data_IF_684827607140
#
_entry.id   IF_684827607140
#
_cell.length_a   1.000
_cell.length_b   1.000
_cell.length_c   1.000
_cell.angle_alpha   90.00
_cell.angle_beta   90.00
_cell.angle_gamma   90.00
#
_symmetry.space_group_name_H-M   'P 1'
#
loop_
_entity.id
_entity.type
_entity.pdbx_description
1 polymer ?
#
# COMPACT_ATOMS: atom_id res chain seq x y z
N UNK A 1 11.24 12.45 7.64
CA UNK A 1 9.58 11.81 7.81
C UNK A 1 9.31 10.94 8.58
N UNK A 2 8.46 11.61 9.74
CA UNK A 2 8.54 10.26 10.57
C UNK A 2 7.16 8.99 9.78
N UNK A 3 7.75 8.02 10.48
CA UNK A 3 7.04 6.77 10.42
C UNK A 3 5.97 6.42 10.41
N UNK A 4 4.93 5.89 9.70
CA UNK A 4 3.54 5.70 9.82
C UNK A 4 3.02 4.16 10.15
N UNK A 5 2.36 3.82 11.27
CA UNK A 5 1.59 2.65 11.37
C UNK A 5 1.03 2.02 10.29
N UNK A 6 0.84 1.08 9.95
CA UNK A 6 -0.22 0.71 8.92
C UNK A 6 -1.98 1.31 9.18
N UNK A 7 -2.22 1.44 10.19
CA UNK A 7 -3.54 2.09 10.92
C UNK A 7 -4.03 3.28 9.96
N UNK A 8 -2.45 3.88 10.29
CA UNK A 8 -2.73 5.57 9.63
C UNK A 8 -2.67 5.49 8.39
N UNK A 9 -1.84 4.90 7.64
CA UNK A 9 -1.79 4.54 5.97
C UNK A 9 -3.35 3.91 5.48
N UNK A 10 -3.62 2.96 6.03
CA UNK A 10 -4.67 2.71 5.71
C UNK A 10 -6.29 3.97 6.03
N UNK A 11 -5.85 4.85 7.61
CA UNK A 11 -7.06 6.14 7.30
C UNK A 11 -6.99 7.01 6.32
N UNK A 12 -5.78 7.16 5.56
CA UNK A 12 -5.91 8.34 4.90
C UNK A 12 -5.81 7.53 3.50
N UNK A 13 -5.80 6.74 3.40
CA UNK A 13 -6.04 6.18 1.63
C UNK A 13 -7.74 5.80 1.90
N UNK A 14 -8.22 5.81 2.97
CA UNK A 14 -9.87 5.18 3.33
C UNK A 14 -10.08 3.78 3.05
N UNK A 15 -8.91 3.05 3.40
CA UNK A 15 -9.58 1.27 3.14
C UNK A 15 -9.36 0.82 4.69
N UNK A 16 -9.57 -0.45 4.56
CA UNK A 16 -9.05 -1.17 5.80
C UNK A 16 -7.90 -1.58 6.26
N UNK A 17 -7.02 -1.81 7.44
CA UNK A 17 -5.71 -1.75 7.35
C UNK A 17 -5.13 -3.17 7.11
N UNK A 18 -6.25 -4.35 6.97
CA UNK A 18 -5.76 -5.63 6.29
C UNK A 18 -5.74 -5.47 4.78
N UNK A 19 -6.59 -4.50 3.75
CA UNK A 19 -5.72 -4.12 2.13
C UNK A 19 -4.43 -3.47 2.53
N UNK A 20 -4.05 -2.65 3.56
CA UNK A 20 -2.40 -2.40 3.32
C UNK A 20 -1.84 -3.55 3.32
N UNK A 21 -1.97 -4.32 4.29
CA UNK A 21 -1.22 -5.05 4.72
C UNK A 21 -1.36 -6.58 3.33
N UNK A 22 -1.87 -6.15 2.98
CA UNK A 22 -2.08 -7.56 1.59
C UNK A 22 -1.32 -6.58 0.11
N UNK A 23 -1.86 -5.34 -0.08
CA UNK A 23 -0.42 -4.64 -0.66
C UNK A 23 0.57 -5.29 -0.52
N UNK A 24 1.37 -4.60 0.99
CA UNK A 24 2.80 -5.02 1.09
C UNK A 24 2.84 -6.85 1.33
N UNK A 25 1.96 -7.54 1.47
CA UNK A 25 2.57 -8.83 1.09
C UNK A 25 2.64 -9.52 -0.63
N UNK A 26 1.75 -8.45 -1.36
CA UNK A 26 1.89 -8.61 -2.98
C UNK A 26 3.27 -7.87 -3.59
N UNK A 27 3.90 -6.93 -2.75
CA UNK A 27 5.45 -6.14 -2.65
C UNK A 27 4.78 -4.96 -3.64
N UNK A 28 3.44 -4.48 -3.32
CA UNK A 28 2.90 -3.43 -4.14
C UNK A 28 3.48 -1.97 -2.85
N UNK A 29 3.32 -2.43 -1.40
CA UNK A 29 3.92 -1.67 -0.86
C UNK A 29 5.39 -2.05 0.03
N UNK A 30 6.54 -0.92 -0.12
CA UNK A 30 7.51 -0.98 0.39
C UNK A 30 7.08 -0.66 2.09
N UNK A 31 7.54 -1.83 3.40
CA UNK A 31 8.03 -1.43 5.01
C UNK A 31 9.12 -0.21 4.69
N UNK A 32 9.13 0.63 5.25
CA UNK A 32 10.33 1.87 5.98
C UNK A 32 10.72 1.21 6.70
N UNK A 33 10.20 0.26 7.64
CA UNK A 33 11.14 -0.57 8.58
C UNK A 33 9.80 -1.31 9.76
N UNK A 34 10.33 -1.78 10.70
CA UNK A 34 9.65 -2.44 12.15
C UNK A 34 9.58 -1.75 13.20
N UNK A 35 8.59 -1.85 13.84
CA UNK A 35 8.54 -1.62 15.36
C UNK A 35 9.45 -2.53 16.19
N UNK A 36 9.91 -2.61 17.59
CA UNK A 36 10.24 -3.47 17.71
C UNK A 36 9.57 -4.26 18.44
N UNK A 37 8.15 -4.01 18.68
CA UNK A 37 7.29 -5.36 18.20
C UNK A 37 6.57 -6.08 17.23
N UNK A 38 7.76 -5.71 16.07
CA UNK A 38 7.45 -6.76 15.11
C UNK A 38 6.27 -5.49 13.56
N UNK A 39 5.57 -5.05 14.21
CA UNK A 39 4.78 -4.18 13.37
C UNK A 39 5.28 -2.77 12.33
N UNK A 40 5.10 -3.34 11.08
CA UNK A 40 5.28 -2.54 9.74
C UNK A 40 4.83 -1.30 9.86
N UNK A 41 6.23 -0.92 9.62
CA UNK A 41 6.11 1.27 9.36
C UNK A 41 6.53 0.84 7.65
N UNK A 42 5.79 2.41 8.00
CA UNK A 42 5.67 3.15 5.93
C UNK A 42 6.22 4.43 6.14
N UNK A 43 6.80 4.79 4.95
CA UNK A 43 6.10 6.15 4.94
C UNK A 43 5.49 6.63 4.13
N UNK A 44 5.98 8.25 3.78
CA UNK A 44 4.80 8.62 2.96
C UNK A 44 4.46 8.19 1.54
N UNK A 45 5.41 7.66 1.02
CA UNK A 45 5.45 7.03 -0.34
C UNK A 45 4.58 5.74 -0.39
N UNK A 46 4.25 5.15 0.92
CA UNK A 46 3.29 4.50 0.62
C UNK A 46 1.88 4.64 1.10
N UNK A 47 1.78 5.77 1.13
CA UNK A 47 0.21 6.04 1.14
C UNK A 47 -0.03 6.90 -0.52
N UNK A 48 0.72 7.64 -0.75
CA UNK A 48 0.66 7.70 -2.65
C UNK A 48 0.62 6.49 -3.15
N UNK A 49 1.15 5.81 -2.84
CA UNK A 49 1.19 4.29 -3.73
C UNK A 49 -0.11 3.75 -3.64
N UNK A 50 -0.80 3.65 -2.40
CA UNK A 50 -1.46 3.12 -1.95
C UNK A 50 -2.86 3.94 -2.44
N UNK A 51 -2.99 5.08 -2.21
CA UNK A 51 -4.22 5.83 -2.96
C UNK A 51 -4.10 6.05 -4.63
N UNK A 52 -3.22 5.79 -5.30
CA UNK A 52 -3.12 5.40 -6.78
C UNK A 52 -3.16 3.67 -7.11
N UNK A 53 -3.33 3.18 -6.30
CA UNK A 53 -3.59 1.76 -6.34
C UNK A 53 -5.19 1.52 -6.16
N UNK A 54 -5.44 2.31 -5.41
CA UNK A 54 -6.65 2.74 -5.22
C UNK A 54 -8.18 3.17 -5.84
N UNK A 55 -7.08 4.27 -6.71
CA UNK A 55 -7.73 4.99 -7.74
C UNK A 55 -7.94 3.95 -9.42
N UNK A 56 -6.81 3.41 -9.23
CA UNK A 56 -7.04 2.35 -10.28
C UNK A 56 -8.32 1.05 -10.16
N UNK A 57 -8.50 0.72 -9.30
CA UNK A 57 -9.45 0.28 -8.73
C UNK A 57 -10.77 0.19 -9.01
N UNK A 58 -10.90 1.95 -8.81
CA UNK A 58 -12.08 2.62 -8.41
C UNK A 58 -12.45 3.04 -10.26
N UNK A 59 -11.39 3.85 -10.72
CA UNK A 59 -11.81 4.19 -12.11
C UNK A 59 -11.72 3.24 -13.08
N UNK A 60 -10.76 2.60 -13.22
CA UNK A 60 -10.63 1.59 -14.25
C UNK A 60 -10.81 0.45 -14.02
N UNK A 61 -11.28 0.18 -12.80
CA UNK A 61 -12.11 -1.52 -12.19
C UNK A 61 -10.92 -2.59 -12.74
N UNK A 62 -9.88 -2.39 -12.65
CA UNK A 62 -8.28 -3.29 -12.80
C UNK A 62 -8.87 -3.97 -11.43
N UNK A 63 -8.38 -5.21 -11.59
CA UNK A 63 -7.81 -6.41 -10.51
C UNK A 63 -6.18 -5.80 -9.94
N UNK A 64 -6.25 -6.27 -9.16
CA UNK A 64 -5.22 -6.20 -7.78
C UNK A 64 -3.64 -6.66 -8.46
N UNK A 65 -4.53 -7.70 -9.45
CA UNK A 65 -2.89 -8.39 -10.56
C UNK A 65 -2.68 -7.46 -11.66
N UNK A 66 -3.75 -6.91 -12.28
CA UNK A 66 -3.66 -6.36 -12.96
C UNK A 66 -2.64 -4.63 -13.16
N UNK A 67 -2.75 -4.22 -11.71
CA UNK A 67 -2.47 -3.14 -11.06
C UNK A 67 -0.84 -3.47 -10.33
N UNK A 68 -0.47 -4.38 -9.98
CA UNK A 68 0.64 -4.86 -9.99
C UNK A 68 1.36 -5.53 -10.87
N UNK A 69 0.72 -5.83 -12.29
CA UNK A 69 1.82 -5.83 -13.42
C UNK A 69 2.24 -4.83 -13.96
N UNK A 70 1.24 -3.83 -13.92
CA UNK A 70 1.40 -2.41 -14.46
C UNK A 70 2.36 -1.48 -13.37
N UNK A 71 2.61 -1.85 -12.15
CA UNK A 71 3.44 -1.13 -11.36
C UNK A 71 4.43 -1.50 -11.12
N UNK A 72 4.93 -2.66 -11.23
CA UNK A 72 6.03 -3.99 -11.29
C UNK A 72 6.71 -3.82 -12.43
N UNK A 73 6.24 -3.52 -13.96
CA UNK A 73 6.68 -3.03 -15.13
C UNK A 73 7.14 -4.33 -15.48
N UNK A 74 6.48 -5.16 -14.95
CA UNK A 74 6.40 -6.90 -15.61
C UNK A 74 5.84 -6.07 -17.42
N UNK A 75 6.36 -6.25 -18.34
CA UNK A 75 6.13 -5.71 -19.78
C UNK A 75 6.50 -7.42 -20.65
#
# INVERSE_FOLDING_TARGET
MPLLKVSVVAERVGVLPSTIRYYTRLGLLTTAGKTPGGFSLYDESAVERATEIRRLQRDERLRLDEIADRLQGVA
#
